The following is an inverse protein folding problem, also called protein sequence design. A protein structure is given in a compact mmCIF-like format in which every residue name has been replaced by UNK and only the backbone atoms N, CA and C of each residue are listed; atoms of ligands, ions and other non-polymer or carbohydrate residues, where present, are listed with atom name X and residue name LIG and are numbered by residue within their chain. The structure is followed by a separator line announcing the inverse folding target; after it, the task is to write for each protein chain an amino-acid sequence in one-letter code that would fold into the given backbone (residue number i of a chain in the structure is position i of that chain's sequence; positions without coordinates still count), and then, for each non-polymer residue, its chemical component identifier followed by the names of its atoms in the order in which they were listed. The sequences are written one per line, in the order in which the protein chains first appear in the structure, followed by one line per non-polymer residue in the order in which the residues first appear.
data_IF_474330840360
#
_entry.id   IF_474330840360
#
_cell.length_a   1.000
_cell.length_b   1.000
_cell.length_c   1.000
_cell.angle_alpha   90.00
_cell.angle_beta   90.00
_cell.angle_gamma   90.00
#
_symmetry.space_group_name_H-M   'P 1'
#
loop_
_entity.id
_entity.type
_entity.pdbx_description
1 polymer ?
#
# COMPACT_ATOMS: atom_id res chain seq x y z
N UNK A 1 1.77 -11.82 13.83
CA UNK A 1 2.64 -9.94 13.67
C UNK A 1 3.58 -10.19 15.35
N UNK A 2 4.94 -9.53 15.51
CA UNK A 2 5.61 -9.36 16.40
C UNK A 2 6.16 -7.89 15.76
N UNK A 3 5.95 -7.01 17.16
CA UNK A 3 7.06 -6.05 17.00
C UNK A 3 8.24 -6.29 17.85
N UNK A 4 9.36 -5.41 17.06
CA UNK A 4 10.76 -5.91 17.46
C UNK A 4 11.20 -4.51 17.92
N UNK A 5 11.98 -4.65 18.88
CA UNK A 5 13.07 -3.40 19.34
C UNK A 5 13.95 -3.33 18.81
N UNK A 6 14.60 -2.53 17.78
CA UNK A 6 16.07 -2.31 17.03
C UNK A 6 16.69 -1.36 17.22
N UNK A 7 18.43 -1.31 16.99
CA UNK A 7 18.52 -0.29 17.50
C UNK A 7 18.74 1.03 16.24
N UNK A 8 18.42 2.08 16.45
CA UNK A 8 18.50 3.31 15.48
C UNK A 8 19.85 2.79 14.53
N UNK A 9 19.63 3.06 13.52
CA UNK A 9 20.90 3.53 12.17
C UNK A 9 21.62 4.82 12.67
N UNK A 10 22.48 4.83 12.65
CA UNK A 10 23.54 5.96 13.19
C UNK A 10 23.26 7.53 12.33
N UNK A 11 23.34 6.80 11.08
CA UNK A 11 23.21 7.88 10.16
C UNK A 11 22.11 7.92 9.22
N UNK A 12 21.07 7.38 9.37
CA UNK A 12 19.87 7.45 8.91
C UNK A 12 18.93 8.62 8.22
N UNK A 13 19.18 9.73 9.49
CA UNK A 13 18.43 11.17 9.08
C UNK A 13 19.64 11.74 8.03
N UNK A 14 20.64 11.43 7.87
CA UNK A 14 21.85 11.78 6.48
C UNK A 14 21.08 11.07 5.02
N UNK A 15 20.68 9.63 5.49
CA UNK A 15 20.29 8.99 4.23
C UNK A 15 19.04 9.26 3.29
N UNK A 16 18.02 9.68 5.19
CA UNK A 16 16.90 10.42 4.41
C UNK A 16 16.88 11.74 3.74
N UNK A 17 17.62 12.46 3.90
CA UNK A 17 17.79 14.04 3.87
C UNK A 17 18.65 13.85 1.96
N UNK A 18 19.51 12.83 1.96
CA UNK A 18 20.15 12.77 0.68
C UNK A 18 19.04 11.78 -0.59
N UNK A 19 18.21 11.55 -0.14
CA UNK A 19 17.19 10.67 -0.62
C UNK A 19 16.05 11.56 -0.76
N UNK A 20 15.77 13.28 -0.54
CA UNK A 20 14.70 13.95 0.28
C UNK A 20 13.89 13.54 0.95
N UNK A 21 13.94 12.74 1.82
CA UNK A 21 13.44 12.45 3.00
C UNK A 21 13.24 13.13 4.10
N UNK A 22 12.77 14.64 3.70
CA UNK A 22 13.00 15.85 4.78
C UNK A 22 11.64 15.55 6.42
N UNK A 23 10.85 14.83 5.47
CA UNK A 23 9.42 15.23 6.89
C UNK A 23 9.44 13.86 7.42
N UNK A 24 10.41 12.98 7.64
CA UNK A 24 10.70 12.00 9.12
C UNK A 24 10.75 12.82 10.24
N UNK A 25 10.41 13.84 10.44
CA UNK A 25 10.09 14.54 11.76
C UNK A 25 8.72 15.45 11.36
N UNK A 26 7.96 15.50 11.96
CA UNK A 26 7.28 16.66 12.03
C UNK A 26 6.79 17.32 12.91
N UNK A 27 6.66 18.68 12.79
CA UNK A 27 6.17 19.48 14.49
C UNK A 27 7.25 19.21 15.67
N UNK A 28 8.60 18.23 15.75
CA UNK A 28 8.99 17.92 16.89
C UNK A 28 9.03 16.27 16.95
N UNK A 29 8.14 15.47 16.23
CA UNK A 29 7.32 14.81 16.64
C UNK A 29 8.25 13.06 15.45
N UNK A 30 8.06 11.75 15.67
CA UNK A 30 8.78 11.07 15.34
C UNK A 30 7.57 10.45 14.06
N UNK A 31 7.90 11.24 12.35
CA UNK A 31 6.70 10.33 11.91
C UNK A 31 7.47 9.00 11.36
N UNK A 32 9.12 8.98 11.39
CA UNK A 32 9.31 7.61 10.80
C UNK A 32 10.41 7.80 11.97
N UNK A 33 9.83 6.00 12.78
CA UNK A 33 10.82 5.07 13.76
C UNK A 33 11.55 4.29 13.63
N UNK A 34 12.85 4.39 13.84
CA UNK A 34 13.82 3.70 13.14
C UNK A 34 13.97 2.56 14.50
N UNK A 35 13.75 2.87 15.61
CA UNK A 35 13.54 2.12 16.88
C UNK A 35 13.14 0.61 16.89
N UNK A 36 11.96 0.97 16.15
CA UNK A 36 10.83 -0.27 15.86
C UNK A 36 10.67 -1.47 14.56
N UNK A 37 10.44 -1.89 14.22
CA UNK A 37 10.21 -2.67 12.92
C UNK A 37 8.81 -4.04 13.82
N UNK A 38 7.85 -4.87 12.24
CA UNK A 38 6.94 -5.72 12.64
C UNK A 38 7.25 -6.34 11.32
N UNK A 39 7.50 -7.71 12.31
CA UNK A 39 7.77 -9.04 11.24
C UNK A 39 6.19 -9.47 11.13
N UNK A 40 6.26 -10.11 9.96
CA UNK A 40 4.75 -11.14 9.64
C UNK A 40 5.48 -12.52 9.25
N UNK A 41 4.56 -13.36 9.46
CA UNK A 41 4.55 -14.43 8.32
C UNK A 41 4.32 -14.71 6.93
N UNK A 42 4.65 -15.20 6.13
CA UNK A 42 3.88 -15.49 4.87
C UNK A 42 2.36 -15.61 4.84
N UNK A 43 2.05 -16.61 5.83
CA UNK A 43 0.46 -16.66 6.16
C UNK A 43 -0.20 -15.42 6.53
N UNK A 44 0.39 -14.80 7.23
CA UNK A 44 -0.47 -13.64 7.38
C UNK A 44 -0.51 -12.50 6.75
N UNK A 45 0.97 -12.00 5.90
CA UNK A 45 0.10 -11.36 5.05
C UNK A 45 -0.58 -12.13 4.05
N UNK A 46 -0.56 -13.06 3.70
CA UNK A 46 -1.29 -13.61 2.52
C UNK A 46 -2.82 -14.00 2.83
N UNK A 47 -3.50 -14.50 3.59
CA UNK A 47 -4.48 -14.98 4.55
C UNK A 47 -5.26 -13.43 5.44
N UNK A 48 -3.88 -12.95 6.53
CA UNK A 48 -5.15 -11.85 6.99
C UNK A 48 -4.74 -10.37 6.26
N UNK A 49 -4.32 -10.36 5.65
CA UNK A 49 -3.85 -8.44 5.08
C UNK A 49 -4.06 -8.78 3.44
N UNK A 50 -3.81 -9.66 2.39
CA UNK A 50 -4.15 -9.25 1.39
C UNK A 50 -5.22 -10.21 0.65
N UNK A 51 -5.73 -11.11 1.49
CA UNK A 51 -7.23 -11.56 1.35
C UNK A 51 -8.02 -10.61 1.82
N UNK A 52 -8.29 -10.09 2.58
CA UNK A 52 -9.44 -8.70 2.93
C UNK A 52 -9.30 -7.55 2.47
N UNK A 53 -7.78 -7.28 1.53
CA UNK A 53 -7.89 -5.94 0.87
C UNK A 53 -7.99 -6.02 -0.65
N UNK A 54 -7.88 -7.54 -0.99
CA UNK A 54 -8.59 -7.83 -2.77
C UNK A 54 -10.43 -8.03 -1.87
N UNK A 55 -10.94 -8.60 -1.29
CA UNK A 55 -12.31 -8.20 -1.35
C UNK A 55 -13.04 -7.06 -0.79
N UNK A 56 -12.38 -6.28 0.12
CA UNK A 56 -12.77 -4.98 0.19
C UNK A 56 -12.94 -3.84 -1.11
N UNK A 57 -11.62 -4.08 -1.65
CA UNK A 57 -11.44 -3.62 -3.00
C UNK A 57 -12.72 -4.13 -3.83
N UNK A 58 -12.98 -4.90 -3.75
CA UNK A 58 -13.71 -5.71 -4.64
C UNK A 58 -15.38 -5.16 -4.26
N UNK A 59 -15.55 -4.93 -3.17
CA UNK A 59 -16.84 -4.60 -2.27
C UNK A 59 -16.66 -3.12 -2.91
N UNK A 60 -15.77 -1.95 -2.44
CA UNK A 60 -15.54 -0.83 -2.79
C UNK A 60 -16.10 -0.68 -4.36
N UNK A 61 -15.38 -1.42 -5.21
CA UNK A 61 -15.68 -1.61 -6.57
C UNK A 61 -17.36 -1.32 -6.74
N UNK A 62 -17.77 -2.56 -6.16
CA UNK A 62 -19.35 -3.00 -6.24
C UNK A 62 -20.14 -1.77 -5.96
N UNK A 63 -19.65 -0.80 -4.74
CA UNK A 63 -20.78 0.00 -4.12
C UNK A 63 -20.35 1.00 -5.13
N UNK A 64 -19.61 1.37 -5.67
CA UNK A 64 -19.23 2.56 -6.67
C UNK A 64 -20.53 2.47 -7.84
N UNK A 65 -20.27 0.91 -8.69
CA UNK A 65 -21.10 0.57 -9.40
C UNK A 65 -22.79 0.95 -9.18
N UNK A 66 -23.06 0.74 -7.88
CA UNK A 66 -24.58 0.86 -7.50
C UNK A 66 -24.46 2.19 -7.06
N UNK A 67 -23.93 3.19 -6.69
CA UNK A 67 -23.58 4.59 -6.53
C UNK A 67 -23.93 5.37 -6.93
N UNK A 68 -22.88 5.54 -8.52
CA UNK A 68 -23.08 6.34 -9.55
C UNK A 68 -25.11 6.51 -9.92
N UNK A 69 -24.82 5.19 -10.29
CA UNK A 69 -26.55 4.91 -10.86
C UNK A 69 -28.28 5.57 -10.02
N UNK A 70 -27.62 6.10 -8.34
CA UNK A 70 -28.41 6.20 -7.70
C UNK A 70 -28.17 7.79 -6.87
N UNK A 71 -28.79 8.86 -7.18
CA UNK A 71 -28.72 9.99 -6.93
C UNK A 71 -29.02 10.61 -5.35
N UNK A 72 -29.84 9.07 -4.56
CA UNK A 72 -30.25 9.56 -3.20
C UNK A 72 -28.65 9.13 -2.55
N UNK A 73 -28.08 8.57 -3.34
CA UNK A 73 -26.38 7.53 -2.85
C UNK A 73 -25.70 9.00 -2.66
N UNK A 74 -25.66 9.91 -3.85
CA UNK A 74 -24.62 10.83 -3.95
C UNK A 74 -24.93 11.80 -3.14
N UNK A 75 -26.25 12.09 -2.95
CA UNK A 75 -27.06 13.32 -2.63
C UNK A 75 -25.90 12.99 -0.56
N UNK A 76 -26.51 11.45 -0.45
CA UNK A 76 -26.22 11.38 1.14
C UNK A 76 -24.73 11.11 1.51
N UNK A 77 -23.81 11.48 0.45
CA UNK A 77 -22.39 11.15 0.57
C UNK A 77 -21.83 12.88 0.36
N UNK A 78 -22.88 13.81 -0.02
CA UNK A 78 -22.77 15.00 -0.34
C UNK A 78 -21.25 15.12 -1.64
N UNK A 79 -22.14 14.31 -2.13
CA UNK A 79 -21.02 14.96 -3.49
C UNK A 79 -22.24 15.83 -4.39
N UNK A 80 -21.05 16.80 -4.96
CA UNK A 80 -21.78 17.99 -5.72
C UNK A 80 -22.88 17.67 -7.02
N UNK A 81 -24.17 18.01 -6.94
CA UNK A 81 -24.53 17.18 -8.36
C UNK A 81 -23.73 17.91 -9.70
N UNK A 82 -23.76 18.78 -9.92
CA UNK A 82 -22.31 19.47 -11.06
C UNK A 82 -21.25 18.51 -11.49
N UNK A 83 -20.82 17.30 -10.27
CA UNK A 83 -19.62 16.38 -10.63
C UNK A 83 -20.36 15.14 -11.17
N UNK A 84 -21.86 14.58 -11.24
CA UNK A 84 -22.58 13.46 -11.09
C UNK A 84 -22.33 13.04 -12.65
N UNK A 85 -22.75 14.03 -13.41
CA UNK A 85 -22.48 13.42 -15.11
C UNK A 85 -20.83 13.12 -15.05
N UNK A 86 -19.93 13.66 -14.36
CA UNK A 86 -18.25 13.59 -14.87
C UNK A 86 -18.10 12.13 -14.24
N UNK A 87 -18.74 12.09 -13.03
CA UNK A 87 -18.58 10.53 -12.40
C UNK A 87 -19.06 9.13 -13.59
N UNK A 88 -20.20 9.65 -13.61
CA UNK A 88 -21.00 8.54 -14.04
C UNK A 88 -19.74 8.20 -15.70
N UNK A 89 -19.63 9.25 -16.34
CA UNK A 89 -19.07 9.09 -17.35
C UNK A 89 -17.15 8.22 -17.35
N UNK A 90 -17.10 8.93 -16.29
CA UNK A 90 -15.57 8.11 -16.06
C UNK A 90 -15.72 6.62 -15.83
N UNK A 91 -16.83 6.60 -14.78
CA UNK A 91 -16.76 5.08 -14.61
C UNK A 91 -17.09 4.15 -16.01
N UNK A 92 -18.24 4.77 -16.92
CA UNK A 92 -18.54 4.12 -18.30
C UNK A 92 -17.37 4.06 -18.82
N UNK A 93 -16.51 4.86 -18.97
CA UNK A 93 -15.65 4.97 -19.80
C UNK A 93 -14.37 3.94 -19.60
N UNK A 94 -14.38 3.42 -18.02
CA UNK A 94 -13.43 2.47 -17.23
C UNK A 94 -12.49 3.41 -17.04
N UNK A 95 -12.16 4.58 -17.07
CA UNK A 95 -11.26 5.59 -16.42
C UNK A 95 -10.05 4.85 -15.51
N UNK A 96 -8.68 4.48 -15.29
CA UNK A 96 -7.75 4.50 -14.39
C UNK A 96 -7.86 4.78 -13.39
N UNK A 97 -8.43 4.22 -12.37
CA UNK A 97 -7.32 4.68 -10.72
C UNK A 97 -6.12 4.18 -10.87
N UNK A 98 -5.46 4.75 -10.28
CA UNK A 98 -3.78 5.14 -10.09
C UNK A 98 -3.32 3.81 -8.92
N UNK A 99 -3.52 4.24 -7.47
CA UNK A 99 -3.42 4.03 -6.49
C UNK A 99 -4.69 4.47 -5.33
N UNK A 100 -4.40 3.73 -4.53
CA UNK A 100 -5.36 3.69 -2.94
C UNK A 100 -4.72 2.67 -1.76
N UNK A 101 -5.36 3.07 -0.49
CA UNK A 101 -4.64 2.82 0.60
C UNK A 101 -5.65 2.48 1.56
N UNK A 102 -6.15 1.12 2.16
CA UNK A 102 -6.47 0.84 3.25
C UNK A 102 -5.96 0.91 4.33
N UNK A 103 -6.34 1.72 5.67
CA UNK A 103 -5.60 1.24 6.90
C UNK A 103 -6.44 0.88 7.20
N UNK A 104 -5.82 -0.50 8.03
CA UNK A 104 -6.34 -1.43 8.95
C UNK A 104 -5.34 -1.43 10.31
N UNK A 105 -6.51 -1.93 11.26
CA UNK A 105 -6.82 -2.85 12.48
C UNK A 105 -5.74 -4.24 12.53
N UNK A 106 -5.14 -4.67 12.89
CA UNK A 106 -4.27 -5.75 12.98
C UNK A 106 -3.89 -6.31 14.03
N UNK A 107 -3.38 -6.92 15.04
CA UNK A 107 -3.50 -7.90 16.13
C UNK A 107 -2.78 -8.80 16.04
N UNK A 108 -2.54 -9.63 14.96
CA UNK A 108 -1.84 -10.82 14.73
C UNK A 108 -2.76 -12.19 14.50
N UNK A 109 -4.20 -12.09 15.15
CA UNK A 109 -4.77 -13.16 15.14
C UNK A 109 -6.17 -13.06 13.92
N UNK A 110 -6.29 -13.36 12.69
CA UNK A 110 -7.01 -13.43 11.75
C UNK A 110 -7.25 -12.39 10.93
N UNK A 111 -8.21 -12.41 10.23
CA UNK A 111 -7.89 -11.06 9.03
C UNK A 111 -7.75 -9.69 9.44
N UNK A 112 -7.20 -8.94 9.11
CA UNK A 112 -7.19 -7.29 9.48
C UNK A 112 -8.35 -6.67 9.40
N UNK A 113 -8.74 -6.01 9.77
CA UNK A 113 -10.36 -4.93 9.96
C UNK A 113 -9.76 -3.83 9.13
N UNK A 114 -11.00 -3.68 8.34
CA UNK A 114 -10.82 -2.13 7.96
C UNK A 114 -11.04 -0.69 8.98
N UNK A 115 -10.39 0.64 8.58
CA UNK A 115 -9.92 1.23 9.34
C UNK A 115 -11.46 2.63 8.82
N UNK A 116 -10.16 2.63 7.60
CA UNK A 116 -10.53 3.56 6.60
C UNK A 116 -9.96 3.35 5.19
N UNK A 117 -10.35 3.87 3.98
CA UNK A 117 -9.71 3.35 2.51
C UNK A 117 -10.01 5.29 1.78
N UNK A 118 -8.42 5.43 1.74
CA UNK A 118 -7.92 6.89 0.82
C UNK A 118 -7.92 6.32 -0.36
N UNK A 119 -8.76 6.59 -1.23
CA UNK A 119 -8.88 6.21 -2.27
C UNK A 119 -8.41 7.72 -3.53
N UNK A 120 -8.73 8.48 -2.95
CA UNK A 120 -7.99 10.09 -3.52
C UNK A 120 -6.40 10.56 -3.38
N UNK A 121 -5.51 10.92 -2.08
CA UNK A 121 -5.09 11.64 -2.03
C UNK A 121 -3.81 10.47 -0.74
N UNK A 122 -4.19 9.45 -1.49
CA UNK A 122 -3.14 8.45 0.08
C UNK A 122 -1.99 8.97 -0.14
N UNK A 123 -1.01 9.06 1.02
CA UNK A 123 0.25 9.25 1.08
C UNK A 123 1.04 7.99 1.32
N UNK A 124 2.37 8.14 1.86
CA UNK A 124 3.08 7.08 2.55
C UNK A 124 3.60 6.06 0.81
N UNK A 125 3.74 6.26 -0.16
CA UNK A 125 4.89 6.27 -0.90
C UNK A 125 5.58 5.91 -1.16
N UNK A 126 6.46 6.97 -0.66
CA UNK A 126 7.99 7.18 -0.61
C UNK A 126 8.45 6.06 0.93
N UNK A 127 7.63 6.30 1.56
CA UNK A 127 8.25 5.15 3.30
C UNK A 127 8.32 3.91 2.55
N UNK A 128 6.49 3.63 1.71
CA UNK A 128 6.92 1.85 1.71
C UNK A 128 7.47 1.76 0.55
N UNK A 129 7.98 2.32 -1.04
CA UNK A 129 8.22 1.29 -2.16
C UNK A 129 9.62 2.11 -2.17
N UNK A 130 10.65 3.03 -1.10
CA UNK A 130 11.54 3.55 -0.98
C UNK A 130 12.46 3.30 0.12
N UNK A 131 12.10 4.33 0.98
CA UNK A 131 12.53 4.41 2.22
C UNK A 131 12.59 3.27 3.28
N UNK A 132 11.65 2.19 3.37
CA UNK A 132 11.99 0.82 3.96
C UNK A 132 12.61 -0.14 3.21
N UNK A 133 12.63 -0.17 2.09
CA UNK A 133 13.64 -1.09 1.26
C UNK A 133 15.18 -0.60 1.61
N UNK A 134 15.50 0.60 1.64
CA UNK A 134 16.99 1.03 2.00
C UNK A 134 17.03 0.34 3.31
N UNK A 135 16.33 0.81 4.36
CA UNK A 135 16.53 0.33 5.73
C UNK A 135 16.42 -0.87 5.94
N UNK A 136 15.50 -1.59 5.36
CA UNK A 136 15.79 -3.23 5.48
C UNK A 136 17.41 -3.46 4.95
N UNK A 137 17.36 -3.41 3.54
CA UNK A 137 18.89 -3.70 3.23
C UNK A 137 20.12 -3.41 4.42
N UNK A 138 19.91 -2.54 4.60
CA UNK A 138 21.05 -1.70 5.90
C UNK A 138 21.16 -2.43 7.22
N UNK A 139 19.91 -2.65 7.58
CA UNK A 139 19.58 -3.48 8.56
C UNK A 139 19.78 -4.90 8.49
N UNK A 140 19.84 -5.57 7.15
CA UNK A 140 20.79 -6.93 6.94
C UNK A 140 22.04 -7.11 7.08
N UNK A 141 22.71 -5.83 6.29
CA UNK A 141 24.00 -5.48 6.27
C UNK A 141 24.66 -5.32 7.61
N UNK A 142 23.93 -4.54 8.57
CA UNK A 142 24.58 -4.45 9.82
C UNK A 142 24.52 -5.73 10.89
N UNK A 143 23.90 -6.84 10.06
CA UNK A 143 23.24 -8.13 11.15
C UNK A 143 22.11 -7.80 11.95
N UNK A 144 21.26 -6.79 12.02
CA UNK A 144 20.26 -6.49 12.90
C UNK A 144 19.36 -7.58 12.50
N UNK A 145 19.04 -7.31 11.05
CA UNK A 145 18.59 -8.77 10.83
C UNK A 145 18.67 -9.54 9.73
N UNK A 146 17.78 -11.05 10.00
CA UNK A 146 18.52 -11.73 9.11
C UNK A 146 18.85 -11.62 7.66
N UNK A 147 19.65 -12.54 7.03
CA UNK A 147 19.88 -13.00 5.49
C UNK A 147 18.28 -13.82 5.39
N UNK A 148 17.84 -12.74 4.11
CA UNK A 148 16.47 -13.52 3.70
C UNK A 148 15.36 -12.90 4.39
N UNK A 149 15.85 -11.54 4.93
CA UNK A 149 14.67 -10.68 5.08
C UNK A 149 13.96 -9.99 4.29
N UNK A 150 12.71 -9.82 3.71
CA UNK A 150 12.06 -8.80 2.87
C UNK A 150 11.39 -8.37 3.34
N UNK A 151 10.58 -7.56 2.23
CA UNK A 151 9.93 -6.52 2.51
C UNK A 151 8.06 -7.03 1.71
N UNK A 152 6.86 -6.82 2.08
CA UNK A 152 5.81 -7.91 1.28
C UNK A 152 5.73 -6.75 0.28
N UNK A 153 5.85 -5.79 -0.37
CA UNK A 153 5.46 -5.14 -1.34
C UNK A 153 6.07 -5.07 -2.64
N UNK A 154 5.41 -4.66 -3.69
CA UNK A 154 5.93 -4.41 -5.15
C UNK A 154 5.01 -3.11 -5.34
N UNK A 155 5.17 -1.91 -4.38
CA UNK A 155 4.55 -0.61 -5.21
C UNK A 155 5.55 0.28 -5.72
N UNK A 156 6.83 -0.17 -5.64
CA UNK A 156 7.51 0.84 -6.80
C UNK A 156 7.30 0.38 -7.85
N UNK A 157 7.38 -1.19 -8.52
CA UNK A 157 7.74 -1.57 -9.26
C UNK A 157 6.37 -0.94 -10.67
N UNK A 158 5.16 -1.66 -9.85
CA UNK A 158 3.50 -1.38 -9.97
C UNK A 158 3.75 -0.58 -10.47
N UNK A 159 4.06 0.82 -9.51
CA UNK A 159 3.09 2.08 -9.92
C UNK A 159 4.27 2.55 -11.35
N UNK A 160 5.37 2.12 -11.28
CA UNK A 160 6.15 2.12 -12.52
C UNK A 160 5.52 1.55 -14.11
N UNK A 161 5.15 0.34 -13.71
CA UNK A 161 4.37 -0.36 -14.55
C UNK A 161 2.85 0.32 -15.25
N UNK A 162 2.23 1.15 -13.62
CA UNK A 162 0.80 1.85 -14.23
C UNK A 162 1.03 3.18 -14.90
N UNK A 163 2.58 3.89 -14.79
CA UNK A 163 2.56 4.68 -15.79
C UNK A 163 3.19 4.68 -16.64
N UNK A 164 3.69 3.77 -17.10
CA UNK A 164 4.37 2.99 -18.28
C UNK A 164 2.70 2.62 -19.68
N UNK A 165 2.05 2.36 -18.96
CA UNK A 165 0.27 1.90 -19.55
C UNK A 165 -0.34 3.29 -19.32
N UNK A 166 -0.85 4.15 -18.78
CA UNK A 166 -1.12 5.63 -18.81
C UNK A 166 -0.45 6.58 -20.18
N UNK A 167 0.65 6.00 -20.62
CA UNK A 167 1.13 6.88 -21.25
C UNK A 167 1.88 5.97 -22.53
N UNK A 168 1.42 4.88 -22.83
CA UNK A 168 1.06 4.48 -23.99
C UNK A 168 -0.40 4.33 -24.94
N UNK A 169 -1.29 5.14 -24.00
CA UNK A 169 -2.38 5.48 -24.84
C UNK A 169 -3.50 4.36 -25.47
N UNK A 170 -4.29 3.66 -25.09
CA UNK A 170 -5.67 2.73 -25.45
C UNK A 170 -5.44 1.59 -24.46
N UNK A 171 -6.13 1.39 -23.27
CA UNK A 171 -6.57 0.46 -22.24
C UNK A 171 -7.44 -0.13 -23.60
N UNK A 172 -7.26 -1.66 -23.85
CA UNK A 172 -8.80 -2.70 -24.26
C UNK A 172 -9.78 -2.28 -22.95
N UNK A 173 -10.63 -2.19 -23.62
CA UNK A 173 -11.64 -2.07 -23.11
C UNK A 173 -12.59 -3.32 -22.10
N UNK A 174 -11.42 -3.89 -21.57
CA UNK A 174 -12.09 -5.04 -20.57
C UNK A 174 -11.10 -5.39 -19.70
N UNK A 175 -10.11 -4.58 -19.55
CA UNK A 175 -9.08 -4.66 -18.28
C UNK A 175 -9.50 -3.56 -17.62
N UNK A 176 -10.33 -3.83 -16.29
CA UNK A 176 -10.32 -3.36 -15.41
C UNK A 176 -8.19 -3.84 -14.65
N UNK A 177 -7.98 -2.66 -14.21
CA UNK A 177 -6.37 -3.33 -14.01
C UNK A 177 -6.57 -3.49 -12.62
N UNK A 178 -6.55 -4.74 -12.19
CA UNK A 178 -6.82 -5.09 -10.94
C UNK A 178 -5.06 -4.94 -10.43
N UNK A 179 -4.77 -4.16 -9.56
CA UNK A 179 -3.58 -3.99 -8.68
C UNK A 179 -3.66 -5.01 -8.05
N UNK A 180 -3.26 -5.97 -8.46
CA UNK A 180 -3.02 -7.46 -7.96
C UNK A 180 -2.27 -7.37 -7.18
N UNK A 181 -2.18 -6.81 -5.71
CA UNK A 181 -0.59 -7.09 -5.04
C UNK A 181 -0.18 -8.85 -4.60
N UNK A 182 0.24 -8.74 -6.22
CA UNK A 182 0.73 -10.38 -6.13
C UNK A 182 2.12 -10.53 -6.34
N UNK A 183 2.63 -11.25 -5.17
CA UNK A 183 4.19 -11.62 -5.38
C UNK A 183 4.38 -12.81 -6.34
N UNK A 184 4.40 -12.47 -7.47
CA UNK A 184 4.93 -13.16 -8.59
C UNK A 184 6.03 -14.21 -8.37
N UNK A 185 5.99 -15.61 -8.34
CA UNK A 185 6.71 -16.44 -7.93
C UNK A 185 7.56 -16.66 -6.49
N UNK A 186 6.40 -17.03 -5.69
CA UNK A 186 7.06 -18.05 -4.58
C UNK A 186 7.36 -19.35 -4.75
N UNK A 187 8.22 -20.31 -5.17
CA UNK A 187 8.33 -21.30 -5.13
C UNK A 187 8.62 -22.13 -3.14
N UNK A 188 8.23 -23.24 -2.89
CA UNK A 188 8.08 -23.71 -1.45
C UNK A 188 9.71 -23.35 -0.75
N UNK A 189 10.76 -22.91 -1.46
CA UNK A 189 11.47 -22.66 -0.07
C UNK A 189 11.01 -21.18 0.58
N UNK A 190 10.12 -20.12 0.47
CA UNK A 190 9.96 -19.07 1.08
C UNK A 190 9.04 -19.01 2.76
N UNK A 191 8.76 -20.49 2.92
CA UNK A 191 7.94 -20.43 3.77
C UNK A 191 8.67 -19.95 5.51
N UNK A 192 10.08 -20.00 5.00
CA UNK A 192 11.06 -19.52 6.08
C UNK A 192 11.01 -18.24 6.19
N UNK A 193 10.73 -17.53 4.86
CA UNK A 193 11.14 -15.64 5.20
C UNK A 193 10.20 -15.02 6.06
N UNK A 194 11.40 -14.05 6.55
CA UNK A 194 10.11 -13.15 8.03
C UNK A 194 9.97 -12.08 6.57
N UNK A 195 8.92 -10.69 7.07
CA UNK A 195 8.76 -10.04 6.19
C UNK A 195 8.76 -8.89 7.75
N UNK A 196 9.41 -7.85 7.08
CA UNK A 196 9.27 -6.29 7.86
C UNK A 196 8.68 -5.21 7.57
N UNK A 197 7.98 -4.84 8.07
CA UNK A 197 7.39 -2.96 8.44
C UNK A 197 8.10 -2.07 9.32
N UNK A 198 8.65 -1.05 8.71
CA UNK A 198 8.95 -0.35 9.55
C UNK A 198 8.17 1.06 9.32
N UNK A 199 7.45 1.20 11.24
CA UNK A 199 6.61 2.14 11.38
C UNK A 199 7.16 4.06 11.14
#
# INVERSE_FOLDING_TARGET
MRRLTLPERHDWRATAGRMGFSFHTAEGEKYWDESAAFAFSLREIEEDIEAPCAELEAMCLAFVAEAIGREEILTSLAIPHDYWGAIHESWNRGDRNLYGRFDFAYDGNGPAKLLEYNADTPTALFETGVFQWVWLEEQIARGALPQGSDQFNSVHEKLVEAFRHLRGGRAPSSARSRIELRSEEHTSELQSRQYFVCR
#
